data_IF_513473696198
#
_entry.id   IF_513473696198
#
_cell.length_a   1.000
_cell.length_b   1.000
_cell.length_c   1.000
_cell.angle_alpha   90.00
_cell.angle_beta   90.00
_cell.angle_gamma   90.00
#
_symmetry.space_group_name_H-M   'P 1'
#
loop_
_entity.id
_entity.type
_entity.pdbx_description
1 polymer ?
#
# COMPACT_ATOMS: atom_id res chain seq x y z
N UNK A 1 -2.81 17.14 48.03
CA UNK A 1 -1.64 17.38 47.40
C UNK A 1 -1.84 17.33 46.41
N UNK A 2 -1.78 18.59 45.79
CA UNK A 2 -1.73 19.13 44.54
C UNK A 2 -0.55 19.52 43.68
N UNK A 3 -0.13 18.97 42.59
CA UNK A 3 0.93 19.38 42.02
C UNK A 3 1.45 20.61 41.01
N UNK A 4 1.61 21.49 40.68
CA UNK A 4 1.37 22.30 39.76
C UNK A 4 2.07 21.74 38.50
N UNK A 5 1.26 22.88 37.49
CA UNK A 5 1.81 22.48 35.95
C UNK A 5 3.71 23.47 35.91
N UNK A 6 4.09 22.50 34.68
CA UNK A 6 5.45 22.81 34.46
C UNK A 6 5.62 23.59 32.85
N UNK A 7 5.75 24.75 32.54
CA UNK A 7 5.72 25.69 31.42
C UNK A 7 6.40 24.98 30.17
N UNK A 8 6.03 25.07 29.17
CA UNK A 8 6.68 24.55 28.00
C UNK A 8 7.71 25.67 27.42
N UNK A 9 9.08 25.65 27.00
CA UNK A 9 9.55 26.47 26.73
C UNK A 9 9.15 27.09 25.27
N UNK A 10 9.84 28.17 24.61
CA UNK A 10 9.24 28.78 23.66
C UNK A 10 10.24 28.59 22.28
N UNK A 11 9.58 28.38 21.19
CA UNK A 11 10.32 27.96 20.13
C UNK A 11 10.96 29.37 19.16
N UNK A 12 12.30 28.95 18.66
CA UNK A 12 13.18 30.23 18.35
C UNK A 12 12.53 30.62 17.14
N UNK A 13 12.37 32.12 16.86
CA UNK A 13 12.55 32.83 15.85
C UNK A 13 13.81 32.73 14.66
N UNK A 14 13.68 32.21 13.79
CA UNK A 14 14.44 32.73 12.60
C UNK A 14 14.51 34.11 11.45
N UNK A 15 15.59 34.92 11.64
CA UNK A 15 15.45 35.90 11.13
C UNK A 15 15.83 36.29 9.38
N UNK A 16 15.21 37.03 8.76
CA UNK A 16 15.03 37.44 7.74
C UNK A 16 16.56 38.01 7.67
N UNK A 17 17.51 38.05 6.50
CA UNK A 17 18.38 39.04 5.95
C UNK A 17 18.95 38.73 4.63
N UNK A 18 17.97 39.13 3.18
CA UNK A 18 18.63 40.44 2.52
C UNK A 18 20.23 39.65 1.76
N UNK A 19 19.80 39.74 0.58
CA UNK A 19 20.66 40.70 -0.82
C UNK A 19 20.62 40.25 -2.26
N UNK A 20 19.63 40.89 -3.20
CA UNK A 20 19.61 41.09 -4.47
C UNK A 20 20.66 42.42 -4.05
N UNK A 21 22.31 42.15 -5.12
CA UNK A 21 21.34 42.66 -6.26
C UNK A 21 23.03 42.04 -7.69
N UNK A 22 22.30 41.93 -8.92
CA UNK A 22 23.16 42.43 -9.90
C UNK A 22 22.12 41.96 -11.23
N UNK A 23 21.72 43.60 -12.03
CA UNK A 23 21.67 43.77 -13.01
C UNK A 23 22.83 43.61 -14.24
N UNK A 24 22.66 43.38 -15.50
CA UNK A 24 22.91 43.61 -17.00
C UNK A 24 24.16 44.39 -17.23
N UNK A 25 24.30 44.65 -18.61
CA UNK A 25 23.54 44.77 -19.87
C UNK A 25 24.86 44.46 -21.12
N UNK A 26 24.48 44.67 -22.18
CA UNK A 26 24.62 44.12 -23.59
C UNK A 26 25.46 43.94 -24.75
N UNK A 27 25.25 43.69 -26.03
CA UNK A 27 26.00 43.43 -27.08
C UNK A 27 27.66 42.93 -27.14
N UNK A 28 27.79 42.51 -28.21
CA UNK A 28 27.76 43.08 -29.99
C UNK A 28 28.02 41.92 -30.80
N UNK A 29 27.01 42.08 -32.06
CA UNK A 29 27.63 41.48 -33.17
C UNK A 29 29.14 41.60 -33.64
N UNK A 30 29.84 40.40 -34.35
CA UNK A 30 30.10 40.92 -35.61
C UNK A 30 30.14 39.72 -36.38
N UNK A 31 29.99 40.07 -37.87
CA UNK A 31 29.31 39.33 -38.89
C UNK A 31 30.91 38.62 -39.20
N UNK A 32 31.57 36.98 -39.48
CA UNK A 32 32.34 36.66 -40.46
C UNK A 32 31.54 35.53 -42.00
N UNK A 33 31.72 36.07 -42.73
CA UNK A 33 31.29 35.36 -43.40
C UNK A 33 32.11 34.20 -43.81
N UNK A 34 32.30 33.14 -43.93
CA UNK A 34 33.14 32.19 -44.25
C UNK A 34 32.31 31.28 -45.32
N UNK A 35 32.65 30.55 -46.50
CA UNK A 35 32.88 30.26 -47.84
C UNK A 35 32.40 28.82 -47.54
N UNK A 36 31.20 28.66 -48.08
CA UNK A 36 30.37 27.52 -48.46
C UNK A 36 31.79 26.11 -48.94
N UNK A 37 31.89 25.35 -48.21
CA UNK A 37 32.26 24.28 -48.92
C UNK A 37 31.16 23.07 -48.76
N UNK A 38 30.70 22.53 -49.25
CA UNK A 38 29.37 21.55 -49.18
C UNK A 38 30.72 20.32 -48.87
N UNK A 39 30.95 19.41 -47.35
CA UNK A 39 31.54 18.41 -47.41
C UNK A 39 29.78 17.61 -47.15
N UNK A 40 29.54 16.70 -47.90
CA UNK A 40 28.42 15.26 -47.79
C UNK A 40 28.80 14.48 -47.19
N UNK A 41 28.59 15.36 -45.45
CA UNK A 41 28.17 14.63 -44.84
C UNK A 41 27.53 13.23 -44.53
N UNK A 42 27.18 12.05 -44.82
CA UNK A 42 26.22 11.45 -44.45
C UNK A 42 25.84 10.93 -42.24
N UNK A 43 24.59 12.30 -41.76
CA UNK A 43 24.47 12.56 -40.44
C UNK A 43 24.13 10.43 -40.31
N UNK A 44 24.95 10.22 -38.84
CA UNK A 44 24.32 8.71 -38.78
C UNK A 44 22.49 9.62 -38.33
N UNK A 45 22.04 8.19 -38.91
CA UNK A 45 20.54 8.71 -37.81
C UNK A 45 20.67 8.34 -36.80
N UNK A 46 20.18 9.93 -36.02
CA UNK A 46 20.00 9.74 -34.41
C UNK A 46 18.93 8.41 -34.45
N UNK A 47 19.64 7.09 -33.52
CA UNK A 47 18.76 6.11 -33.08
C UNK A 47 17.81 6.32 -32.37
N UNK A 48 16.55 6.22 -32.31
CA UNK A 48 15.65 6.20 -31.41
C UNK A 48 16.01 5.56 -30.59
N UNK A 49 16.58 5.94 -29.26
CA UNK A 49 16.65 4.63 -28.30
C UNK A 49 15.17 5.12 -27.77
N UNK A 50 15.02 3.51 -28.42
CA UNK A 50 13.49 2.63 -28.21
C UNK A 50 13.84 2.63 -26.36
N UNK A 51 13.37 3.51 -25.62
CA UNK A 51 13.11 3.00 -24.19
C UNK A 51 11.94 2.06 -24.58
N UNK A 52 12.76 0.69 -24.42
CA UNK A 52 11.54 -0.39 -24.26
C UNK A 52 10.40 -0.42 -22.88
N UNK A 53 9.58 0.07 -22.91
CA UNK A 53 8.96 0.15 -21.69
C UNK A 53 8.69 -0.89 -21.07
N UNK A 54 10.08 -0.67 -19.63
CA UNK A 54 9.49 -1.82 -19.17
C UNK A 54 8.23 -3.35 -18.62
N UNK A 55 8.18 -4.02 -18.67
CA UNK A 55 7.37 -5.06 -18.80
C UNK A 55 6.31 -4.28 -17.44
N UNK A 56 5.62 -4.05 -18.08
CA UNK A 56 4.47 -3.68 -17.02
C UNK A 56 4.43 -4.39 -15.56
N UNK A 57 5.12 -3.93 -14.73
CA UNK A 57 5.12 -5.10 -13.33
C UNK A 57 3.96 -4.67 -12.99
N UNK A 58 3.03 -6.03 -13.44
CA UNK A 58 1.75 -6.25 -12.72
C UNK A 58 1.86 -6.31 -11.48
N UNK A 59 0.84 -5.43 -10.39
CA UNK A 59 0.64 -5.45 -8.95
C UNK A 59 0.93 -6.59 -8.70
N UNK A 60 2.02 -6.70 -7.63
CA UNK A 60 2.27 -8.10 -6.71
C UNK A 60 1.91 -8.18 -5.32
N UNK A 61 0.46 -9.29 -5.59
CA UNK A 61 -0.40 -9.22 -4.54
C UNK A 61 0.12 -10.46 -3.78
N UNK A 62 0.48 -10.10 -2.39
CA UNK A 62 1.01 -11.08 -1.44
C UNK A 62 0.49 -12.20 -1.43
N UNK A 63 -1.07 -12.26 -1.25
CA UNK A 63 -2.10 -13.35 -0.97
C UNK A 63 -3.04 -12.74 -1.66
N UNK A 64 -3.96 -13.73 -2.68
CA UNK A 64 -5.12 -13.48 -2.90
C UNK A 64 -5.66 -15.19 -2.93
N UNK A 65 -7.09 -14.93 -2.27
CA UNK A 65 -7.62 -16.38 -2.13
C UNK A 65 -9.21 -16.26 -2.01
N UNK A 66 -9.90 -17.11 -1.84
CA UNK A 66 -11.66 -17.16 -1.96
C UNK A 66 -11.93 -17.58 -0.73
N UNK A 67 -12.03 -16.79 0.41
CA UNK A 67 -12.83 -17.39 1.55
C UNK A 67 -14.39 -17.46 1.71
N UNK A 68 -14.81 -18.44 2.32
CA UNK A 68 -16.73 -18.56 3.03
C UNK A 68 -16.39 -18.48 4.68
N UNK A 69 -17.23 -17.20 4.47
CA UNK A 69 -18.01 -16.64 5.40
C UNK A 69 -18.77 -18.44 6.54
N UNK A 70 -17.66 -18.44 7.59
CA UNK A 70 -18.67 -19.61 8.17
C UNK A 70 -19.43 -19.23 9.52
N UNK A 71 -19.16 -17.87 10.27
CA UNK A 71 -19.44 -17.75 11.65
C UNK A 71 -19.29 -15.95 11.70
N UNK A 72 -20.80 -15.13 12.44
CA UNK A 72 -20.47 -13.92 12.49
C UNK A 72 -20.85 -13.88 14.03
N UNK A 73 -19.69 -13.03 14.71
CA UNK A 73 -19.78 -12.63 16.23
C UNK A 73 -20.01 -14.04 16.65
N UNK A 74 -18.77 -14.73 17.53
CA UNK A 74 -18.64 -15.81 17.82
C UNK A 74 -18.85 -16.05 19.75
N UNK A 75 -18.46 -14.37 19.80
CA UNK A 75 -18.51 -13.64 21.37
C UNK A 75 -19.88 -13.25 21.28
N UNK A 76 -20.49 -12.85 20.71
CA UNK A 76 -22.46 -12.13 20.50
C UNK A 76 -21.41 -10.80 19.77
N UNK A 77 -22.60 -9.84 19.56
CA UNK A 77 -22.45 -8.65 19.11
C UNK A 77 -22.05 -7.55 20.31
N UNK A 78 -20.70 -7.17 20.07
CA UNK A 78 -20.33 -6.12 21.15
C UNK A 78 -20.58 -5.05 20.56
N UNK A 79 -20.24 -4.72 19.28
CA UNK A 79 -20.29 -3.42 18.40
C UNK A 79 -21.68 -3.18 17.56
N UNK A 80 -22.25 -1.80 17.23
CA UNK A 80 -23.33 -2.18 16.59
C UNK A 80 -22.84 -1.85 14.97
N UNK A 81 -21.90 -1.26 15.14
CA UNK A 81 -21.03 -0.78 13.48
C UNK A 81 -19.93 -1.69 12.78
N UNK A 82 -19.22 -2.76 13.47
CA UNK A 82 -18.41 -3.84 13.33
C UNK A 82 -18.65 -5.20 13.89
N UNK A 83 -18.62 -6.16 12.97
CA UNK A 83 -18.59 -7.06 13.40
C UNK A 83 -17.25 -8.20 13.28
N UNK A 84 -17.28 -9.12 14.19
CA UNK A 84 -16.05 -9.76 13.79
C UNK A 84 -16.57 -10.94 13.22
N UNK A 85 -16.16 -11.45 11.81
CA UNK A 85 -16.40 -12.48 10.42
C UNK A 85 -15.10 -13.63 11.16
N UNK A 86 -15.52 -14.74 10.88
CA UNK A 86 -14.85 -16.03 11.38
C UNK A 86 -15.03 -16.51 9.28
N UNK A 87 -13.82 -16.65 8.83
CA UNK A 87 -13.92 -16.95 7.44
C UNK A 87 -13.06 -18.52 7.51
N UNK A 88 -13.25 -19.14 6.22
CA UNK A 88 -12.52 -20.41 6.07
C UNK A 88 -12.07 -20.28 4.47
N UNK A 89 -10.75 -20.49 4.18
CA UNK A 89 -10.36 -20.62 2.84
C UNK A 89 -11.11 -21.61 1.83
N UNK A 90 -11.21 -21.62 0.95
CA UNK A 90 -11.59 -22.89 -0.07
C UNK A 90 -10.38 -24.04 -0.22
N UNK A 91 -9.28 -23.29 -0.61
CA UNK A 91 -8.12 -24.00 -1.64
C UNK A 91 -7.13 -24.02 -0.54
N UNK A 92 -6.67 -23.49 0.72
CA UNK A 92 -5.26 -23.57 1.53
C UNK A 92 -6.05 -24.33 2.48
N UNK A 93 -6.86 -23.83 2.83
CA UNK A 93 -7.24 -24.42 4.76
C UNK A 93 -7.01 -23.59 5.68
N UNK A 94 -6.95 -22.51 4.91
CA UNK A 94 -6.78 -21.54 6.15
C UNK A 94 -7.70 -20.58 6.82
N UNK A 95 -7.27 -20.51 8.04
CA UNK A 95 -8.65 -19.87 9.18
C UNK A 95 -8.20 -18.16 8.88
N UNK A 96 -9.50 -17.55 9.00
CA UNK A 96 -9.67 -16.29 9.29
C UNK A 96 -10.43 -15.58 10.27
N UNK A 97 -9.88 -14.67 11.04
CA UNK A 97 -11.07 -13.49 11.56
C UNK A 97 -10.58 -12.46 11.54
N UNK A 98 -11.54 -11.61 11.36
CA UNK A 98 -11.44 -10.07 10.73
C UNK A 98 -12.45 -9.40 11.24
N UNK A 99 -12.10 -8.22 11.64
CA UNK A 99 -13.10 -7.37 11.87
C UNK A 99 -13.66 -6.36 10.62
N UNK A 100 -14.85 -6.58 10.52
CA UNK A 100 -15.38 -5.79 9.56
C UNK A 100 -16.66 -4.57 9.71
N UNK A 101 -16.53 -3.20 8.94
CA UNK A 101 -17.42 -2.20 9.54
C UNK A 101 -18.58 -2.89 8.62
N UNK A 102 -19.71 -3.59 9.29
CA UNK A 102 -21.01 -4.00 8.74
C UNK A 102 -21.67 -2.48 8.26
N UNK A 103 -21.50 -1.69 8.55
CA UNK A 103 -22.61 -0.37 8.01
C UNK A 103 -22.18 -0.11 6.79
N UNK A 104 -20.47 -0.40 6.09
CA UNK A 104 -20.48 -0.17 4.36
C UNK A 104 -20.28 -1.73 4.02
N UNK A 105 -20.10 -2.39 4.36
CA UNK A 105 -20.13 -3.41 4.56
C UNK A 105 -20.50 -4.94 5.12
N UNK A 106 -21.65 -4.87 4.71
CA UNK A 106 -22.75 -5.50 5.24
C UNK A 106 -22.23 -7.02 4.64
N UNK A 107 -21.84 -8.20 5.39
CA UNK A 107 -21.66 -9.48 5.10
C UNK A 107 -22.67 -10.27 5.90
N UNK A 108 -23.19 -11.90 5.26
CA UNK A 108 -23.84 -12.78 6.37
C UNK A 108 -23.30 -14.05 6.60
N UNK A 109 -23.40 -14.72 7.18
CA UNK A 109 -23.16 -16.56 7.56
C UNK A 109 -23.06 -16.95 6.09
N UNK A 110 -22.52 -17.68 5.53
CA UNK A 110 -22.20 -18.69 4.27
C UNK A 110 -22.06 -18.01 2.83
N UNK A 111 -21.91 -16.49 3.43
CA UNK A 111 -21.69 -15.55 2.21
C UNK A 111 -19.54 -15.83 1.67
N UNK A 112 -19.59 -15.92 0.18
CA UNK A 112 -18.35 -16.04 -0.24
C UNK A 112 -17.70 -14.98 -0.37
N UNK A 113 -16.38 -14.49 -0.40
CA UNK A 113 -15.52 -13.70 -1.02
C UNK A 113 -14.34 -13.55 -1.04
N UNK A 114 -13.75 -13.18 -2.10
CA UNK A 114 -12.05 -12.96 -3.06
C UNK A 114 -11.91 -12.09 -1.86
N UNK A 115 -10.32 -12.45 -1.03
CA UNK A 115 -9.60 -11.41 -0.19
C UNK A 115 -8.16 -11.37 -0.92
N UNK A 116 -7.50 -10.23 -0.93
CA UNK A 116 -6.58 -9.66 -1.11
C UNK A 116 -5.46 -8.93 -0.48
N UNK A 117 -4.53 -9.41 -0.05
CA UNK A 117 -3.12 -8.60 0.47
C UNK A 117 -2.53 -7.77 -0.79
N UNK A 118 -2.60 -6.78 -0.21
CA UNK A 118 -1.55 -6.16 -1.27
C UNK A 118 -0.26 -4.97 -0.16
N UNK A 119 0.79 -5.12 -0.95
CA UNK A 119 1.81 -3.55 0.07
C UNK A 119 1.46 -2.47 -0.73
N UNK A 120 1.34 -2.49 -2.24
CA UNK A 120 0.66 -1.18 -2.81
C UNK A 120 -0.75 -1.07 -3.74
N UNK A 121 -1.11 -0.54 -3.67
CA UNK A 121 -2.10 0.18 -4.45
C UNK A 121 -1.92 0.53 -5.94
N UNK A 122 -0.53 0.90 -5.67
CA UNK A 122 -0.23 1.28 -7.24
C UNK A 122 -0.02 0.31 -8.08
N UNK A 123 -0.73 0.65 -9.16
CA UNK A 123 -0.28 -0.53 -10.53
C UNK A 123 0.80 -0.65 -10.96
N UNK A 124 2.13 0.25 -10.37
CA UNK A 124 3.22 0.59 -10.97
C UNK A 124 4.19 -0.22 -10.49
N UNK A 125 3.37 -0.87 -9.21
CA UNK A 125 4.32 -1.75 -8.03
C UNK A 125 5.25 -0.25 -7.28
N UNK A 126 4.97 0.60 -7.09
CA UNK A 126 5.93 1.67 -6.43
C UNK A 126 5.49 1.30 -4.62
N UNK A 127 6.33 1.10 -4.07
CA UNK A 127 6.02 1.48 -2.46
C UNK A 127 4.99 2.53 -2.11
N UNK A 128 4.03 2.50 -1.21
CA UNK A 128 3.13 3.07 -0.89
C UNK A 128 4.21 4.64 0.04
N UNK A 129 3.78 5.91 -0.74
CA UNK A 129 4.10 7.27 -0.14
C UNK A 129 3.38 7.62 1.32
N UNK A 130 2.55 6.92 1.72
CA UNK A 130 1.59 7.33 3.06
C UNK A 130 0.34 8.45 2.57
N UNK A 131 0.38 8.81 1.37
CA UNK A 131 -0.29 10.00 0.97
C UNK A 131 -1.41 9.53 -0.12
N UNK A 132 -2.63 9.50 -0.18
CA UNK A 132 -3.78 8.82 -0.52
C UNK A 132 -4.30 10.21 -1.56
N UNK A 133 -3.63 9.82 -2.72
CA UNK A 133 -3.87 11.12 -3.69
C UNK A 133 -4.96 10.54 -4.82
N UNK A 134 -6.09 11.14 -4.53
CA UNK A 134 -7.75 10.73 -5.76
C UNK A 134 -6.99 11.55 -6.67
N UNK A 135 -5.63 11.49 -7.57
CA UNK A 135 -5.36 12.36 -8.41
C UNK A 135 -5.68 11.77 -9.64
N UNK A 136 -7.04 10.94 -10.11
CA UNK A 136 -7.71 10.46 -11.31
C UNK A 136 -6.68 9.49 -11.88
N UNK A 137 -6.08 8.59 -10.78
CA UNK A 137 -5.07 7.53 -11.03
C UNK A 137 -5.71 6.44 -11.05
N UNK A 138 -6.05 5.59 -11.66
CA UNK A 138 -6.85 4.09 -11.65
C UNK A 138 -5.90 3.32 -10.67
N UNK A 139 -6.30 3.14 -9.95
CA UNK A 139 -6.00 2.19 -8.60
C UNK A 139 -6.08 0.89 -8.25
N UNK A 140 -5.47 -0.23 -7.95
CA UNK A 140 -6.28 -1.36 -8.00
C UNK A 140 -7.21 -1.41 -6.55
N UNK A 141 -7.34 -0.41 -6.31
CA UNK A 141 -8.67 -0.40 -5.14
C UNK A 141 -10.01 -0.02 -6.17
N UNK A 142 -9.93 0.51 -6.92
CA UNK A 142 -11.32 0.63 -8.32
C UNK A 142 -12.04 -0.54 -8.20
N UNK A 143 -11.27 -2.04 -8.13
CA UNK A 143 -11.82 -2.91 -8.58
C UNK A 143 -12.37 -3.87 -7.02
N UNK A 144 -12.56 -3.31 -6.43
CA UNK A 144 -12.87 -4.14 -5.14
C UNK A 144 -13.56 -2.99 -4.17
N UNK A 145 -14.46 -3.77 -3.98
CA UNK A 145 -15.84 -3.08 -2.78
C UNK A 145 -15.48 -2.52 -1.70
N UNK A 146 -14.44 -2.92 -0.87
CA UNK A 146 -14.18 -2.74 0.33
C UNK A 146 -12.55 -2.79 0.59
N UNK A 147 -11.67 -1.68 1.14
CA UNK A 147 -10.48 -1.51 0.85
C UNK A 147 -10.26 -0.93 2.30
N UNK A 148 -9.21 -1.73 2.98
CA UNK A 148 -8.53 -0.95 4.43
C UNK A 148 -6.99 -1.22 4.34
N UNK A 149 -6.59 0.06 4.81
CA UNK A 149 -5.01 0.51 5.08
C UNK A 149 -4.38 0.34 6.73
N UNK A 150 -3.64 -0.62 6.60
CA UNK A 150 -2.81 -1.47 7.97
C UNK A 150 -1.64 -1.79 7.68
N UNK A 151 -1.25 -2.20 8.99
CA UNK A 151 0.10 -2.79 9.11
C UNK A 151 0.14 -3.77 10.12
N UNK A 152 1.23 -5.17 9.40
CA UNK A 152 1.16 -6.53 10.09
C UNK A 152 1.98 -5.80 11.37
N UNK A 153 1.42 -6.15 12.64
CA UNK A 153 1.96 -5.83 13.70
C UNK A 153 2.90 -7.32 14.81
N UNK A 154 2.49 -8.53 14.45
CA UNK A 154 3.09 -9.62 14.71
C UNK A 154 3.02 -10.64 13.59
N UNK A 155 3.81 -11.66 14.15
CA UNK A 155 3.63 -12.92 13.29
C UNK A 155 4.11 -13.64 14.61
N UNK A 156 3.44 -15.22 15.03
CA UNK A 156 3.64 -16.05 15.68
C UNK A 156 3.63 -17.53 14.66
N UNK A 157 4.74 -18.66 15.04
CA UNK A 157 4.33 -19.33 14.47
C UNK A 157 3.69 -20.46 15.32
N UNK A 158 3.11 -21.32 15.36
CA UNK A 158 2.83 -22.47 16.23
C UNK A 158 2.95 -23.53 16.07
N UNK A 159 4.62 -23.91 16.96
CA UNK A 159 4.83 -24.81 16.85
C UNK A 159 4.88 -25.67 18.00
N UNK A 160 3.78 -25.75 18.58
CA UNK A 160 2.67 -26.57 20.21
C UNK A 160 2.50 -27.59 19.51
N UNK A 161 1.86 -27.81 18.56
CA UNK A 161 1.22 -29.36 18.42
C UNK A 161 2.14 -30.06 17.34
N UNK A 162 1.88 -31.26 17.70
CA UNK A 162 2.81 -32.01 17.31
C UNK A 162 2.27 -32.56 15.44
N UNK A 163 1.22 -31.76 15.27
CA UNK A 163 0.99 -31.81 14.07
C UNK A 163 1.23 -30.28 13.26
N UNK A 164 1.52 -30.25 11.89
CA UNK A 164 1.55 -29.27 11.19
C UNK A 164 1.96 -28.21 11.54
N UNK A 165 3.02 -27.30 11.34
CA UNK A 165 3.88 -25.84 11.82
C UNK A 165 2.50 -24.96 11.26
N UNK A 166 1.78 -24.30 11.95
CA UNK A 166 0.72 -23.34 11.48
C UNK A 166 1.52 -22.03 11.78
N UNK A 167 1.47 -21.38 10.99
CA UNK A 167 1.76 -19.34 10.99
C UNK A 167 0.38 -18.87 11.50
N UNK A 168 0.60 -18.10 12.14
CA UNK A 168 -0.53 -16.94 12.74
C UNK A 168 0.00 -15.11 12.18
N UNK A 169 -0.85 -14.67 11.70
CA UNK A 169 -0.43 -13.26 10.62
C UNK A 169 -1.35 -12.55 12.01
N UNK A 170 -0.84 -11.58 12.50
CA UNK A 170 -2.05 -10.17 13.09
C UNK A 170 -1.80 -9.21 12.35
N UNK A 171 -2.43 -8.59 11.93
CA UNK A 171 -2.58 -7.17 11.17
C UNK A 171 -3.61 -6.44 12.13
N UNK A 172 -3.53 -4.82 11.48
CA UNK A 172 -4.36 -3.83 12.30
C UNK A 172 -4.70 -2.63 11.43
N UNK A 173 -5.91 -2.44 10.85
CA UNK A 173 -6.64 -1.59 9.72
C UNK A 173 -7.01 -0.49 11.38
N UNK A 174 -6.41 0.47 11.69
CA UNK A 174 -6.69 1.44 12.76
C UNK A 174 -8.00 0.89 13.63
N UNK A 175 -7.54 0.01 14.17
CA UNK A 175 -8.30 -0.66 15.28
C UNK A 175 -9.45 -1.90 15.15
N UNK A 176 -9.35 -2.19 13.74
CA UNK A 176 -10.07 -3.12 13.28
C UNK A 176 -8.85 -4.64 13.31
N UNK A 177 -9.17 -5.41 13.78
CA UNK A 177 -8.19 -6.34 13.87
C UNK A 177 -8.37 -7.99 12.56
N UNK A 178 -7.29 -8.08 12.42
CA UNK A 178 -7.18 -9.44 11.48
C UNK A 178 -6.50 -10.57 12.08
N UNK A 179 -6.50 -11.46 11.94
CA UNK A 179 -5.67 -12.99 12.17
C UNK A 179 -5.94 -13.87 10.90
N UNK A 180 -4.53 -14.14 10.91
CA UNK A 180 -4.65 -14.94 9.69
C UNK A 180 -3.96 -16.26 10.13
N UNK A 181 -4.49 -17.68 10.29
CA UNK A 181 -3.84 -19.12 10.34
C UNK A 181 -3.92 -19.67 9.38
N UNK A 182 -2.24 -20.14 8.51
CA UNK A 182 -2.37 -20.70 7.59
C UNK A 182 -1.02 -21.70 7.95
N UNK A 183 -0.37 -22.20 6.12
CA UNK A 183 0.76 -22.82 6.26
C UNK A 183 2.06 -21.44 6.35
N UNK A 184 3.41 -21.89 6.51
CA UNK A 184 4.22 -21.25 6.95
C UNK A 184 4.41 -20.59 5.58
N UNK A 185 4.50 -21.61 4.60
CA UNK A 185 4.79 -21.43 2.91
C UNK A 185 4.06 -19.85 2.56
N UNK A 186 2.78 -19.31 2.76
CA UNK A 186 2.25 -18.18 2.94
C UNK A 186 2.73 -16.90 3.55
N UNK A 187 3.26 -17.36 4.85
CA UNK A 187 4.16 -16.58 6.04
C UNK A 187 4.91 -15.85 5.13
N UNK A 188 5.94 -16.97 4.26
CA UNK A 188 7.46 -16.13 3.82
C UNK A 188 7.43 -15.18 3.05
N UNK A 189 5.99 -14.81 2.67
CA UNK A 189 5.82 -13.33 2.03
C UNK A 189 5.55 -12.15 2.70
N UNK A 190 5.44 -12.29 4.51
CA UNK A 190 4.87 -11.10 4.78
C UNK A 190 5.90 -10.97 5.80
N UNK A 191 6.47 -9.48 5.96
CA UNK A 191 7.09 -9.14 6.75
C UNK A 191 6.91 -8.02 8.10
N UNK A 192 7.61 -7.79 8.98
CA UNK A 192 6.60 -7.35 10.48
C UNK A 192 6.70 -5.67 10.01
N UNK A 193 5.82 -4.88 10.82
CA UNK A 193 5.32 -4.17 10.30
C UNK A 193 5.67 -2.95 8.77
N UNK A 194 5.51 -3.91 8.27
CA UNK A 194 4.97 -3.73 6.72
C UNK A 194 3.53 -2.97 6.46
N UNK A 195 3.45 -1.94 5.86
CA UNK A 195 2.20 -1.59 5.47
C UNK A 195 1.55 -2.31 4.38
N UNK A 196 0.11 -2.80 4.94
CA UNK A 196 -0.83 -3.59 4.10
C UNK A 196 -2.06 -3.41 3.72
N UNK A 197 -2.64 -3.23 2.38
CA UNK A 197 -3.61 -3.43 2.21
C UNK A 197 -4.81 -4.79 1.98
N UNK A 198 -5.48 -4.40 2.38
CA UNK A 198 -6.47 -5.36 2.85
C UNK A 198 -7.65 -5.08 2.04
N UNK A 199 -7.84 -5.91 0.51
CA UNK A 199 -8.81 -5.31 -0.52
C UNK A 199 -10.03 -6.69 -0.84
N UNK A 200 -10.92 -6.30 -0.72
CA UNK A 200 -12.04 -7.59 -0.76
C UNK A 200 -13.13 -6.96 -1.29
N UNK A 201 -13.57 -8.43 -2.54
CA UNK A 201 -14.74 -8.52 -3.77
C UNK A 201 -15.69 -9.48 -3.22
N UNK A 202 -17.13 -9.26 -3.58
CA UNK A 202 -17.89 -9.81 -3.54
C UNK A 202 -17.83 -10.96 -4.60
N UNK A 203 -17.99 -12.28 -4.56
CA UNK A 203 -18.22 -13.53 -5.15
C UNK A 203 -19.75 -13.65 -5.77
#
# INVERSE_FOLDING_TARGET
>A
MWAPLFPLPPSPRYPNHVKNPCQFPPRCRSRLRLRRRRARHTAPSAGEVDFLPLPRKMVEHLFEDIFTVTRLDPDGKKFDRVSRIEARSEQFDMYMQLDVATEVYPMRAGDRFTMVLAPTLNLDGTPDTGFYTQAGRKTLADKFDYVMHGKLYKISEDSSSGQATKVEIYASFGGLLMMLKGDPSSAASFELDQRLFLLIRKV
#
